data_IF_402181680764
#
_entry.id   IF_402181680764
#
_cell.length_a   1.000
_cell.length_b   1.000
_cell.length_c   1.000
_cell.angle_alpha   90.00
_cell.angle_beta   90.00
_cell.angle_gamma   90.00
#
_symmetry.space_group_name_H-M   'P 1'
#
loop_
_entity.id
_entity.type
_entity.pdbx_description
1 polymer ?
#
# COMPACT_ATOMS: atom_id res chain seq x y z
N UNK A 1 -14.15 -5.82 -47.13
CA UNK A 1 -15.31 -5.04 -48.21
C UNK A 1 -14.78 -3.94 -48.92
N UNK A 2 -14.84 -4.24 -50.13
CA UNK A 2 -14.29 -2.83 -51.49
C UNK A 2 -15.77 -2.06 -51.71
N UNK A 3 -16.66 -1.54 -51.16
CA UNK A 3 -17.11 -0.46 -50.92
C UNK A 3 -16.44 0.77 -51.01
N UNK A 4 -16.52 1.33 -52.20
CA UNK A 4 -16.20 2.94 -52.72
C UNK A 4 -16.88 3.60 -52.17
N UNK A 5 -15.93 4.61 -51.12
CA UNK A 5 -17.26 6.13 -50.50
C UNK A 5 -16.47 7.35 -51.52
N UNK A 6 -16.94 7.97 -52.39
CA UNK A 6 -16.46 9.08 -52.54
C UNK A 6 -16.77 10.53 -51.28
N UNK A 7 -15.39 10.67 -51.44
CA UNK A 7 -15.35 11.84 -50.25
C UNK A 7 -14.87 13.40 -51.17
N UNK A 8 -15.80 14.43 -50.93
CA UNK A 8 -15.48 15.75 -51.45
C UNK A 8 -14.00 16.10 -51.10
N UNK A 9 -13.65 16.97 -51.53
CA UNK A 9 -12.72 17.58 -51.21
C UNK A 9 -12.36 18.57 -50.36
N UNK A 10 -11.61 18.50 -49.42
CA UNK A 10 -12.16 19.54 -47.88
C UNK A 10 -13.04 19.06 -47.09
N UNK A 11 -13.85 17.93 -47.43
CA UNK A 11 -14.78 17.32 -46.31
C UNK A 11 -13.92 17.09 -45.04
N UNK A 12 -14.23 17.16 -43.86
CA UNK A 12 -13.58 16.47 -42.77
C UNK A 12 -13.76 15.68 -42.12
N UNK A 13 -12.73 14.57 -42.08
CA UNK A 13 -12.94 13.66 -41.44
C UNK A 13 -14.07 12.93 -40.73
N UNK A 14 -14.67 11.80 -41.04
CA UNK A 14 -16.06 10.98 -40.57
C UNK A 14 -15.94 9.81 -40.51
N UNK A 15 -16.56 9.02 -39.92
CA UNK A 15 -16.75 7.29 -39.63
C UNK A 15 -18.12 6.70 -41.00
N UNK A 16 -17.44 5.89 -41.77
CA UNK A 16 -18.11 5.65 -42.61
C UNK A 16 -18.07 4.04 -42.13
N UNK A 17 -19.01 3.41 -41.95
CA UNK A 17 -19.72 2.06 -41.94
C UNK A 17 -20.40 1.40 -42.54
N UNK A 18 -20.23 0.50 -43.57
CA UNK A 18 -20.37 -0.73 -44.51
C UNK A 18 -21.83 -1.16 -43.89
N UNK A 19 -22.91 -1.36 -44.51
CA UNK A 19 -24.12 -2.00 -44.59
C UNK A 19 -23.53 -3.47 -44.32
N UNK A 20 -22.71 -4.56 -44.86
CA UNK A 20 -21.58 -5.23 -44.78
C UNK A 20 -21.55 -5.96 -43.23
N UNK A 21 -21.35 -5.01 -42.86
CA UNK A 21 -21.29 -5.33 -41.00
C UNK A 21 -19.18 -4.99 -40.57
N UNK A 22 -19.00 -4.51 -41.87
CA UNK A 22 -17.57 -4.71 -41.74
C UNK A 22 -17.05 -3.58 -40.44
N UNK A 23 -16.04 -3.21 -39.83
CA UNK A 23 -15.29 -2.19 -38.57
C UNK A 23 -15.47 -0.82 -39.61
N UNK A 24 -16.16 0.21 -38.84
CA UNK A 24 -15.96 1.45 -39.44
C UNK A 24 -14.76 2.08 -39.69
N UNK A 25 -14.68 2.71 -40.58
CA UNK A 25 -13.32 3.36 -41.52
C UNK A 25 -13.17 4.85 -41.41
N UNK A 26 -12.60 5.65 -41.04
CA UNK A 26 -12.15 6.71 -41.25
C UNK A 26 -12.24 7.23 -42.68
N UNK A 27 -13.00 8.35 -42.92
CA UNK A 27 -13.15 8.66 -44.63
C UNK A 27 -11.67 9.60 -44.94
N UNK A 28 -11.05 10.21 -44.00
CA UNK A 28 -10.00 11.07 -44.26
C UNK A 28 -8.58 10.03 -44.09
N UNK A 29 -8.48 9.76 -43.55
CA UNK A 29 -6.75 8.29 -44.29
C UNK A 29 -7.49 6.50 -44.07
N UNK A 30 -8.97 6.31 -44.31
CA UNK A 30 -8.80 4.81 -44.75
C UNK A 30 -8.63 4.06 -43.54
N UNK A 31 -8.08 4.47 -42.70
CA UNK A 31 -7.99 3.56 -41.15
C UNK A 31 -9.06 2.84 -40.78
N UNK A 32 -9.21 1.89 -40.79
CA UNK A 32 -10.22 1.03 -39.81
C UNK A 32 -9.39 0.19 -39.09
N UNK A 33 -10.28 0.04 -37.50
CA UNK A 33 -11.42 0.97 -37.41
C UNK A 33 -10.99 2.45 -36.95
N UNK A 34 -12.27 3.26 -36.89
CA UNK A 34 -12.48 4.33 -36.86
C UNK A 34 -11.45 4.81 -35.30
N UNK A 35 -10.81 5.63 -35.41
CA UNK A 35 -10.23 6.71 -34.55
C UNK A 35 -10.80 7.53 -33.99
N UNK A 36 -11.76 7.76 -32.93
CA UNK A 36 -12.36 8.81 -32.56
C UNK A 36 -11.60 9.92 -31.98
N UNK A 37 -10.40 9.19 -31.14
CA UNK A 37 -9.54 10.06 -30.64
C UNK A 37 -8.21 10.92 -30.82
N UNK A 38 -7.69 10.52 -32.03
CA UNK A 38 -6.56 10.67 -32.47
C UNK A 38 -6.82 11.07 -34.40
N UNK A 39 -5.87 12.16 -34.68
CA UNK A 39 -5.97 12.76 -35.44
C UNK A 39 -4.82 11.33 -36.63
N UNK A 40 -5.52 11.34 -38.32
CA UNK A 40 -5.46 10.54 -39.30
C UNK A 40 -4.01 10.60 -39.21
N UNK A 41 -2.82 11.38 -38.72
CA UNK A 41 -1.49 11.23 -39.08
C UNK A 41 -1.07 10.47 -37.72
N UNK A 42 -1.11 10.33 -36.71
CA UNK A 42 -0.76 9.97 -35.20
C UNK A 42 -1.48 8.44 -35.13
N UNK A 43 -2.60 7.84 -36.33
CA UNK A 43 -2.67 6.61 -36.05
C UNK A 43 -2.13 5.56 -36.39
N UNK A 44 -0.71 5.40 -37.37
CA UNK A 44 0.21 4.84 -37.35
C UNK A 44 0.87 4.69 -36.18
N UNK A 45 1.68 5.56 -35.61
CA UNK A 45 2.48 5.57 -34.56
C UNK A 45 1.93 4.88 -32.96
N UNK A 46 -0.02 5.58 -33.02
CA UNK A 46 -0.70 4.42 -31.65
C UNK A 46 -0.14 3.31 -32.26
N UNK A 47 -0.90 2.71 -33.30
CA UNK A 47 -0.58 1.29 -33.37
C UNK A 47 0.79 0.45 -33.68
N UNK A 48 1.99 1.59 -33.89
CA UNK A 48 3.28 0.89 -33.86
C UNK A 48 3.51 0.73 -32.39
N UNK A 49 2.72 1.97 -31.41
CA UNK A 49 3.29 1.67 -29.65
C UNK A 49 2.55 0.76 -28.93
N UNK A 50 1.32 0.01 -29.94
CA UNK A 50 -0.04 -0.58 -29.40
C UNK A 50 0.95 -2.03 -29.34
N UNK A 51 1.22 -2.06 -30.57
CA UNK A 51 1.76 -3.63 -30.89
C UNK A 51 3.52 -3.56 -29.77
N UNK A 52 4.40 -2.76 -30.34
CA UNK A 52 5.53 -2.86 -29.10
C UNK A 52 4.72 -3.30 -27.63
N UNK A 53 3.99 -2.46 -27.01
CA UNK A 53 3.18 -2.62 -25.99
C UNK A 53 2.98 -4.40 -25.86
N UNK A 54 1.86 -4.98 -27.11
CA UNK A 54 1.61 -6.33 -26.72
C UNK A 54 2.44 -7.00 -26.98
N UNK A 55 3.92 -6.84 -27.29
CA UNK A 55 5.01 -7.79 -27.89
C UNK A 55 5.89 -7.75 -26.57
N UNK A 56 6.16 -6.56 -25.29
CA UNK A 56 6.87 -7.36 -24.06
C UNK A 56 6.35 -5.76 -23.21
N UNK A 57 5.92 -4.65 -23.26
CA UNK A 57 5.30 -3.80 -22.51
C UNK A 57 4.30 -3.90 -21.19
N UNK A 58 3.45 -4.91 -21.92
CA UNK A 58 1.88 -5.61 -21.02
C UNK A 58 3.04 -6.67 -20.31
N UNK A 59 3.87 -7.88 -20.21
CA UNK A 59 5.02 -8.16 -19.77
C UNK A 59 5.61 -7.42 -18.49
N UNK A 60 6.39 -6.40 -19.08
CA UNK A 60 7.47 -5.77 -18.20
C UNK A 60 6.23 -5.04 -17.36
N UNK A 61 5.17 -4.34 -17.65
CA UNK A 61 4.41 -3.71 -16.06
C UNK A 61 3.42 -5.24 -15.81
N UNK A 62 3.52 -5.97 -15.95
CA UNK A 62 2.82 -7.03 -14.82
C UNK A 62 4.16 -7.45 -14.05
N UNK A 63 5.09 -7.40 -14.39
CA UNK A 63 6.39 -7.80 -13.83
C UNK A 63 6.39 -7.18 -12.44
N UNK A 64 6.69 -5.45 -12.75
CA UNK A 64 6.39 -4.11 -11.99
C UNK A 64 4.55 -4.35 -11.44
N UNK A 65 3.86 -4.67 -11.41
CA UNK A 65 2.72 -4.74 -10.69
C UNK A 65 2.90 -6.08 -9.82
N UNK A 66 3.48 -6.88 -10.33
CA UNK A 66 3.70 -8.44 -8.95
C UNK A 66 4.86 -7.85 -8.01
N UNK A 67 5.91 -7.12 -8.51
CA UNK A 67 6.74 -6.82 -7.74
C UNK A 67 6.82 -5.43 -6.89
N UNK A 68 5.64 -4.95 -7.08
CA UNK A 68 4.65 -4.13 -6.10
C UNK A 68 4.11 -4.65 -5.43
N UNK A 69 2.85 -5.18 -5.52
CA UNK A 69 2.33 -6.33 -4.55
C UNK A 69 2.86 -6.97 -3.43
N UNK A 70 4.24 -7.32 -3.79
CA UNK A 70 5.40 -8.40 -3.36
C UNK A 70 5.72 -7.69 -1.95
N UNK A 71 6.15 -6.64 -2.30
CA UNK A 71 6.55 -5.26 -1.42
C UNK A 71 5.83 -4.69 -0.63
N UNK A 72 4.62 -4.42 -0.92
CA UNK A 72 3.70 -4.24 -0.07
C UNK A 72 3.00 -4.92 0.82
N UNK A 73 3.45 -6.08 -0.01
CA UNK A 73 2.80 -7.40 1.52
C UNK A 73 3.59 -7.56 2.29
N UNK A 74 5.34 -7.02 1.99
CA UNK A 74 6.37 -7.25 2.86
C UNK A 74 6.44 -6.58 3.56
N UNK A 75 5.99 -5.17 3.02
CA UNK A 75 5.72 -4.48 4.01
C UNK A 75 4.90 -4.07 5.36
N UNK A 76 3.21 -4.62 5.14
CA UNK A 76 2.36 -5.24 6.08
C UNK A 76 2.57 -5.89 6.69
N UNK A 77 3.34 -6.91 6.54
CA UNK A 77 4.20 -8.51 7.32
C UNK A 77 4.99 -7.48 8.25
N UNK A 78 5.93 -6.78 7.88
CA UNK A 78 7.20 -6.32 8.93
C UNK A 78 6.44 -5.16 9.73
N UNK A 79 5.34 -4.86 9.48
CA UNK A 79 4.16 -3.69 10.33
C UNK A 79 3.62 -4.47 11.45
N UNK A 80 2.88 -5.66 11.12
CA UNK A 80 2.15 -6.58 12.04
C UNK A 80 3.21 -7.20 13.17
N UNK A 81 4.27 -7.49 12.81
CA UNK A 81 5.84 -7.96 13.33
C UNK A 81 5.57 -7.22 14.09
N UNK A 82 6.42 -5.93 14.11
CA UNK A 82 6.61 -4.90 14.71
C UNK A 82 5.82 -4.31 16.03
N UNK A 83 4.44 -4.81 15.52
CA UNK A 83 3.45 -3.87 16.47
C UNK A 83 3.29 -5.04 17.53
N UNK A 84 3.06 -6.92 16.73
CA UNK A 84 3.22 -7.73 17.84
C UNK A 84 3.96 -7.76 18.77
N UNK A 85 5.50 -7.51 18.69
CA UNK A 85 6.72 -7.32 19.15
C UNK A 85 6.33 -6.40 20.53
N UNK A 86 5.84 -5.42 19.86
CA UNK A 86 5.53 -4.24 20.33
C UNK A 86 4.49 -4.17 21.90
N UNK A 87 3.88 -4.88 22.03
CA UNK A 87 2.60 -5.34 22.19
C UNK A 87 3.16 -6.44 23.31
N UNK A 88 4.10 -7.33 23.08
CA UNK A 88 4.77 -8.28 23.81
C UNK A 88 5.34 -7.30 25.29
N UNK A 89 6.52 -6.39 24.42
CA UNK A 89 7.08 -5.73 25.31
C UNK A 89 6.12 -5.24 26.33
N UNK A 90 5.13 -4.05 26.02
CA UNK A 90 4.10 -3.32 26.53
C UNK A 90 3.66 -4.42 27.78
N UNK A 91 3.07 -6.08 27.07
CA UNK A 91 3.01 -6.57 28.20
C UNK A 91 3.79 -6.99 29.69
N UNK A 92 5.15 -7.52 29.10
CA UNK A 92 6.27 -7.91 29.72
C UNK A 92 6.58 -6.45 30.67
N UNK A 93 6.53 -5.25 30.54
CA UNK A 93 6.58 -3.84 31.26
C UNK A 93 5.35 -3.80 32.49
N UNK A 94 4.19 -4.10 32.02
CA UNK A 94 2.82 -4.19 32.57
C UNK A 94 2.85 -4.86 34.04
N UNK A 95 3.32 -6.43 32.86
CA UNK A 95 3.91 -7.53 33.95
C UNK A 95 4.85 -7.16 34.85
N UNK A 96 5.79 -6.27 34.82
CA UNK A 96 6.71 -5.61 35.92
C UNK A 96 6.35 -4.57 36.79
N UNK A 97 5.93 -4.22 36.12
CA UNK A 97 5.00 -2.84 37.12
C UNK A 97 4.16 -3.35 38.29
N UNK A 98 3.52 -4.40 37.81
CA UNK A 98 2.45 -5.29 38.84
C UNK A 98 3.48 -6.21 39.84
N UNK A 99 4.44 -6.77 40.03
CA UNK A 99 5.10 -8.11 40.39
C UNK A 99 6.70 -7.82 40.05
N UNK A 100 6.91 -6.28 40.06
CA UNK A 100 8.51 -6.07 40.59
C UNK A 100 8.31 -4.75 41.59
N UNK A 101 9.88 -4.48 42.20
CA UNK A 101 9.89 -3.47 42.98
C UNK A 101 11.42 -3.08 42.40
N UNK A 102 11.96 -2.01 42.69
CA UNK A 102 13.52 -1.33 42.58
C UNK A 102 14.35 -1.45 43.27
N UNK A 103 15.46 -2.03 43.29
CA UNK A 103 16.24 -2.25 44.40
C UNK A 103 16.68 -0.71 44.43
N UNK A 104 16.97 -0.68 46.08
CA UNK A 104 17.30 0.74 46.68
C UNK A 104 18.86 1.10 45.96
N UNK A 105 19.79 0.13 45.67
CA UNK A 105 21.30 0.67 45.75
C UNK A 105 21.75 0.94 43.85
N UNK A 106 21.42 -0.43 43.59
CA UNK A 106 21.36 -0.40 42.12
C UNK A 106 20.34 -0.03 40.93
N UNK A 107 19.10 0.47 41.42
CA UNK A 107 17.96 0.62 40.85
C UNK A 107 17.44 -0.52 39.84
N UNK A 108 17.67 -1.82 39.32
CA UNK A 108 17.58 -2.89 39.12
C UNK A 108 15.97 -3.25 39.25
N UNK A 109 15.04 -3.93 38.29
CA UNK A 109 13.93 -4.43 39.02
C UNK A 109 14.25 -5.29 39.50
N UNK A 110 13.91 -6.13 40.69
CA UNK A 110 13.96 -7.55 41.20
C UNK A 110 12.91 -8.04 40.83
N UNK A 111 12.35 -8.95 41.15
CA UNK A 111 10.76 -9.52 41.76
C UNK A 111 10.72 -10.52 42.80
N UNK A 112 9.59 -11.07 43.55
CA UNK A 112 10.08 -11.75 44.45
C UNK A 112 9.20 -12.91 44.45
N UNK A 113 10.64 -13.59 44.42
CA UNK A 113 10.46 -15.33 44.13
C UNK A 113 10.37 -16.18 45.62
N UNK A 114 8.95 -16.42 45.92
CA UNK A 114 8.68 -16.97 47.59
C UNK A 114 8.06 -16.28 49.03
N UNK A 115 7.84 -16.77 49.92
CA UNK A 115 7.16 -16.03 51.03
C UNK A 115 7.62 -15.40 52.04
N UNK A 116 9.10 -15.18 51.74
CA UNK A 116 9.84 -14.00 52.56
C UNK A 116 9.84 -12.56 52.06
N UNK A 117 10.06 -12.12 53.13
CA UNK A 117 9.91 -10.06 52.68
C UNK A 117 11.81 -9.88 52.39
N UNK A 118 12.17 -10.47 52.84
CA UNK A 118 13.66 -10.18 52.84
C UNK A 118 14.40 -10.79 51.75
N UNK A 119 14.88 -10.00 50.77
CA UNK A 119 15.19 -10.39 49.22
C UNK A 119 16.91 -10.21 49.16
N UNK A 120 17.26 -10.80 48.25
CA UNK A 120 18.86 -10.07 48.00
C UNK A 120 19.16 -9.81 46.10
N UNK A 121 19.17 -8.49 46.14
CA UNK A 121 19.27 -7.99 44.49
C UNK A 121 19.90 -9.07 43.81
N UNK A 122 19.23 -9.83 42.56
CA UNK A 122 20.01 -10.60 41.91
C UNK A 122 20.44 -12.16 42.43
N UNK A 123 19.69 -12.63 43.38
CA UNK A 123 20.02 -14.24 44.13
C UNK A 123 18.44 -14.48 44.88
N UNK A 124 18.72 -15.84 44.48
CA UNK A 124 17.07 -16.26 45.50
C UNK A 124 17.89 -16.04 46.88
N UNK A 125 17.00 -15.95 47.66
CA UNK A 125 16.87 -16.13 49.56
C UNK A 125 17.56 -16.95 50.03
N UNK A 126 17.70 -18.40 49.46
CA UNK A 126 18.53 -19.47 49.16
C UNK A 126 19.06 -19.98 48.57
N UNK A 127 19.63 -19.36 47.74
CA UNK A 127 21.04 -19.29 47.09
C UNK A 127 19.90 -20.47 45.80
N UNK A 128 21.16 -20.33 44.72
CA UNK A 128 20.72 -21.73 43.34
C UNK A 128 20.46 -20.42 42.62
N UNK A 129 20.07 -19.28 42.40
CA UNK A 129 19.71 -18.91 40.95
C UNK A 129 20.55 -17.26 41.27
N UNK A 130 21.44 -17.10 40.43
CA UNK A 130 22.26 -16.01 40.10
C UNK A 130 21.66 -15.27 39.05
N UNK A 131 21.41 -14.10 39.04
CA UNK A 131 21.14 -13.30 38.03
C UNK A 131 21.86 -12.21 38.27
N UNK A 132 22.29 -11.04 36.93
CA UNK A 132 22.37 -9.70 37.40
C UNK A 132 22.18 -9.06 38.28
N UNK A 133 22.58 -8.38 39.53
CA UNK A 133 22.37 -7.56 40.79
C UNK A 133 23.10 -7.20 41.24
N UNK A 134 23.08 -6.79 42.18
CA UNK A 134 24.39 -5.77 43.02
C UNK A 134 24.77 -6.29 44.24
N UNK A 135 24.05 -7.48 44.92
CA UNK A 135 23.99 -8.40 46.05
C UNK A 135 23.64 -7.38 47.19
N UNK A 136 22.73 -6.17 46.88
CA UNK A 136 22.10 -5.47 48.08
C UNK A 136 21.08 -6.60 48.85
N UNK A 137 20.62 -6.86 50.27
CA UNK A 137 20.19 -7.32 50.82
C UNK A 137 18.89 -6.06 50.98
N UNK A 138 17.88 -6.10 51.20
CA UNK A 138 16.51 -5.43 51.38
C UNK A 138 15.43 -5.87 51.73
N UNK A 139 14.03 -4.89 52.30
CA UNK A 139 12.76 -5.48 52.53
C UNK A 139 12.51 -5.32 51.29
N UNK A 140 11.51 -6.39 50.71
CA UNK A 140 10.52 -5.69 49.42
C UNK A 140 9.85 -5.09 49.51
N UNK A 141 8.72 -5.25 51.04
CA UNK A 141 7.92 -4.51 51.50
C UNK A 141 8.01 -2.58 51.09
N UNK A 142 9.21 -2.10 51.50
CA UNK A 142 9.78 -1.37 51.93
C UNK A 142 10.16 -0.54 50.45
N UNK A 143 10.72 -1.56 49.12
CA UNK A 143 11.28 -0.97 48.41
C UNK A 143 10.11 0.19 47.28
N UNK A 144 10.43 0.73 46.59
CA UNK A 144 9.92 1.60 45.69
C UNK A 144 9.19 0.19 44.69
N UNK A 145 8.00 0.52 43.79
CA UNK A 145 7.12 -0.29 43.35
C UNK A 145 8.57 0.17 41.71
N UNK A 146 7.91 -1.22 40.58
CA UNK A 146 8.23 -0.52 39.28
C UNK A 146 7.68 0.42 38.66
N UNK A 147 8.45 1.33 37.47
CA UNK A 147 7.79 1.93 36.65
C UNK A 147 7.87 1.47 35.22
N UNK A 148 7.06 1.23 34.83
CA UNK A 148 7.48 0.80 33.17
C UNK A 148 8.22 1.75 32.44
N UNK A 149 9.07 1.64 31.79
CA UNK A 149 10.02 2.06 30.65
C UNK A 149 9.67 2.65 29.26
N UNK A 150 8.78 1.53 29.31
CA UNK A 150 8.11 1.86 27.55
C UNK A 150 7.41 2.65 27.19
N UNK A 151 7.20 3.67 26.90
CA UNK A 151 5.84 4.74 26.46
C UNK A 151 5.42 3.71 25.50
N UNK A 152 3.68 4.22 26.11
CA UNK A 152 2.71 3.34 25.04
C UNK A 152 3.29 3.50 23.35
N UNK A 153 2.84 2.69 22.65
CA UNK A 153 3.01 2.88 21.30
C UNK A 153 2.22 3.67 20.41
N UNK A 154 2.55 5.23 19.79
CA UNK A 154 1.58 6.14 19.06
C UNK A 154 0.56 5.02 18.10
N UNK A 155 -0.43 5.20 18.46
CA UNK A 155 -1.68 4.48 17.91
C UNK A 155 -1.43 4.90 16.59
N UNK A 156 -1.21 4.02 15.61
CA UNK A 156 -0.81 3.91 13.92
C UNK A 156 -2.65 4.83 13.71
N UNK A 157 -2.73 5.51 13.35
CA UNK A 157 -3.96 5.92 12.53
C UNK A 157 -3.36 5.65 11.05
N UNK A 158 -4.78 5.92 10.42
CA UNK A 158 -5.41 5.43 9.22
C UNK A 158 -4.41 5.67 8.13
N UNK A 159 -4.01 7.49 8.29
CA UNK A 159 -3.14 8.34 7.36
C UNK A 159 -1.80 8.47 7.40
N UNK A 160 -1.47 7.25 8.41
CA UNK A 160 0.23 6.82 8.06
C UNK A 160 0.66 5.83 7.29
N UNK A 161 0.15 5.23 6.48
CA UNK A 161 0.23 4.20 5.41
C UNK A 161 1.07 4.49 4.38
N UNK A 162 2.58 4.60 4.15
CA UNK A 162 2.77 5.00 2.74
C UNK A 162 3.12 4.06 1.60
N UNK A 163 2.84 2.84 2.28
CA UNK A 163 2.75 1.54 1.60
C UNK A 163 1.27 1.17 0.67
N UNK A 164 0.14 1.97 1.37
CA UNK A 164 -0.85 2.01 0.19
C UNK A 164 -0.42 2.53 -1.16
N UNK A 165 0.28 3.46 -1.03
CA UNK A 165 0.28 5.02 -1.95
C UNK A 165 0.94 3.95 -3.03
N UNK A 166 2.08 3.27 -3.49
CA UNK A 166 3.04 2.75 -4.47
C UNK A 166 2.31 1.68 -4.70
N UNK A 167 1.44 1.04 -4.59
CA UNK A 167 0.34 -0.10 -5.15
C UNK A 167 -0.99 0.36 -6.01
N UNK A 168 -1.14 1.75 -5.47
CA UNK A 168 -1.98 2.25 -6.02
C UNK A 168 -1.57 3.25 -7.07
N UNK A 169 -0.25 3.58 -6.97
CA UNK A 169 0.18 4.56 -8.31
C UNK A 169 0.62 3.45 -9.38
N UNK A 170 1.02 2.36 -9.37
CA UNK A 170 0.92 1.50 -10.46
C UNK A 170 0.14 1.12 -11.08
N UNK A 171 -1.16 0.59 -10.69
CA UNK A 171 -2.16 0.43 -11.05
C UNK A 171 -3.17 1.27 -11.55
N UNK A 172 -2.99 2.35 -11.21
CA UNK A 172 -4.19 3.39 -11.17
C UNK A 172 -5.37 3.02 -10.56
N UNK A 173 -5.41 2.39 -9.58
CA UNK A 173 -6.93 1.70 -8.72
C UNK A 173 -7.39 2.95 -7.69
N UNK A 174 -8.36 3.76 -7.92
CA UNK A 174 -8.47 4.83 -6.92
C UNK A 174 -7.82 6.31 -7.66
N UNK A 175 -7.57 6.15 -9.10
CA UNK A 175 -7.20 7.26 -9.66
C UNK A 175 -8.17 8.04 -10.15
N UNK A 176 -8.66 9.36 -9.86
CA UNK A 176 -9.92 10.33 -10.23
C UNK A 176 -9.53 11.07 -10.95
N UNK A 177 -9.59 11.33 -12.09
CA UNK A 177 -9.27 12.45 -13.38
C UNK A 177 -10.28 13.58 -13.37
N UNK A 178 -10.08 14.22 -12.12
CA UNK A 178 -10.68 15.39 -12.13
C UNK A 178 -10.57 16.16 -13.20
N UNK A 179 -11.95 16.97 -13.41
CA UNK A 179 -11.97 18.21 -14.46
C UNK A 179 -11.80 17.56 -15.99
N UNK A 180 -11.28 16.15 -16.41
CA UNK A 180 -11.49 15.30 -17.49
C UNK A 180 -12.68 14.37 -17.71
N UNK A 181 -12.80 15.22 -18.79
CA UNK A 181 -14.75 14.83 -19.80
C UNK A 181 -14.01 13.60 -20.38
N UNK A 182 -15.56 12.85 -20.72
CA UNK A 182 -15.31 11.65 -21.78
C UNK A 182 -15.90 12.90 -23.04
N UNK A 183 -14.93 12.76 -23.77
CA UNK A 183 -15.08 12.94 -25.57
C UNK A 183 -16.37 12.17 -26.25
N UNK A 184 -16.85 11.30 -25.86
CA UNK A 184 -17.90 10.68 -26.30
C UNK A 184 -19.51 10.69 -25.82
N UNK A 185 -19.21 10.98 -24.30
CA UNK A 185 -20.76 11.05 -23.37
C UNK A 185 -20.71 12.40 -23.01
N UNK A 186 -19.76 13.41 -23.26
CA UNK A 186 -19.27 14.42 -21.99
C UNK A 186 -19.92 14.04 -20.84
N UNK A 187 -19.84 12.66 -20.63
CA UNK A 187 -19.85 12.46 -18.97
C UNK A 187 -20.62 13.82 -18.04
N UNK A 188 -21.25 14.77 -18.37
CA UNK A 188 -22.26 15.52 -17.35
C UNK A 188 -21.54 16.09 -16.59
N UNK A 189 -20.33 16.33 -15.84
CA UNK A 189 -19.38 16.33 -15.07
C UNK A 189 -19.10 15.94 -13.79
N UNK A 190 -19.30 13.91 -14.47
CA UNK A 190 -18.73 13.01 -13.74
C UNK A 190 -16.92 12.43 -14.39
N UNK A 191 -16.59 12.16 -13.41
CA UNK A 191 -15.02 12.14 -13.22
C UNK A 191 -14.98 10.62 -13.60
N UNK A 192 -13.78 10.47 -14.69
CA UNK A 192 -13.11 9.26 -15.36
C UNK A 192 -12.13 8.58 -14.45
N UNK A 193 -12.52 7.32 -14.50
CA UNK A 193 -12.18 6.12 -12.72
C UNK A 193 -11.45 5.30 -13.56
N UNK A 194 -10.04 5.10 -12.83
CA UNK A 194 -9.08 4.09 -13.35
C UNK A 194 -8.25 4.75 -14.46
N UNK A 195 -7.26 3.49 -14.55
CA UNK A 195 -5.77 3.80 -15.23
C UNK A 195 -6.09 4.12 -17.04
N UNK A 196 -7.24 3.97 -17.43
CA UNK A 196 -8.38 4.02 -19.07
C UNK A 196 -8.61 5.85 -18.73
N UNK A 197 -8.59 6.52 -19.49
CA UNK A 197 -9.44 7.17 -19.99
C UNK A 197 -10.64 7.03 -20.76
N UNK A 198 -11.63 6.45 -19.84
CA UNK A 198 -12.85 5.59 -20.25
C UNK A 198 -13.40 6.50 -19.39
N UNK A 199 -14.93 6.68 -19.64
CA UNK A 199 -15.91 7.14 -18.87
C UNK A 199 -17.13 5.60 -18.52
N UNK A 200 -17.55 5.35 -17.10
CA UNK A 200 -18.46 4.41 -17.11
C UNK A 200 -19.64 4.53 -17.72
N UNK A 201 -19.92 5.09 -18.48
CA UNK A 201 -21.18 5.32 -19.52
C UNK A 201 -20.82 5.25 -20.73
N UNK A 202 -19.28 4.30 -21.24
CA UNK A 202 -19.11 4.69 -22.45
C UNK A 202 -18.02 2.85 -22.65
N UNK A 203 -18.72 2.47 -21.85
CA UNK A 203 -17.95 1.15 -21.94
C UNK A 203 -17.57 0.42 -23.29
#
# INVERSE_FOLDING_TARGET
>A
CSAAVVIGAGEARRRWACACGAPPACTGCGASPYHYHAQCRDVQTLRARWLAWLQGGREAYRNLERRAAREATAQQKALREALARHAELEGDEDWKAANCRVCPRCRSAVEKVGGCNTIVCGQNAHGGNRQPGCGHRFNWQDARPYVARVGRAPRLTAHTQPALARQGAVSGRGVRHLFAQCALCGSGGKCILGPRFRCIHCQ
#
